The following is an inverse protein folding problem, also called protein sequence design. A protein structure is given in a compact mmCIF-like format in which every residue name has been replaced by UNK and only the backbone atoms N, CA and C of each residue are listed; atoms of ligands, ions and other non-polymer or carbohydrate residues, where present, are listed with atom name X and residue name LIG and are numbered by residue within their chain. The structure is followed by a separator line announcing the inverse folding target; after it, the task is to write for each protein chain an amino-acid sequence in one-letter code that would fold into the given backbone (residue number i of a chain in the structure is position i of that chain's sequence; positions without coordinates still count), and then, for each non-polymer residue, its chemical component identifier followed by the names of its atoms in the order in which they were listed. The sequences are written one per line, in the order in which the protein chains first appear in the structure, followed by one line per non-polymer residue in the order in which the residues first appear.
data_IF_897414942939
#
_entry.id   IF_897414942939
#
_cell.length_a   1.000
_cell.length_b   1.000
_cell.length_c   1.000
_cell.angle_alpha   90.00
_cell.angle_beta   90.00
_cell.angle_gamma   90.00
#
_symmetry.space_group_name_H-M   'P 1'
#
loop_
_entity.id
_entity.type
_entity.pdbx_description
1 polymer ?
#
# COMPACT_ATOMS: atom_id res chain seq x y z
N UNK A 1 4.68 -4.56 3.53
CA UNK A 1 5.33 -5.56 3.53
C UNK A 1 6.54 -5.48 2.28
N UNK A 2 6.74 -4.35 2.39
CA UNK A 2 7.46 -4.05 0.91
C UNK A 2 8.94 -3.88 1.62
N UNK A 3 9.11 -3.54 2.96
CA UNK A 3 10.98 -3.22 3.32
C UNK A 3 11.67 -4.78 2.92
N UNK A 4 11.22 -5.70 2.81
CA UNK A 4 11.67 -7.02 2.14
C UNK A 4 12.05 -7.41 0.71
N UNK A 5 11.27 -6.14 0.63
CA UNK A 5 11.70 -6.93 -1.87
C UNK A 5 12.23 -5.84 -1.91
N UNK A 6 13.08 -6.46 -3.08
CA UNK A 6 14.77 -5.29 -3.67
C UNK A 6 13.81 -4.28 -4.25
N UNK A 7 14.57 -2.78 -4.03
CA UNK A 7 13.76 -1.58 -4.43
C UNK A 7 13.19 -1.59 -6.21
N UNK A 8 13.70 -2.19 -6.84
CA UNK A 8 13.47 -2.52 -8.35
C UNK A 8 12.19 -3.08 -8.60
N UNK A 9 11.60 -4.43 -7.63
CA UNK A 9 10.69 -4.91 -7.73
C UNK A 9 9.63 -4.27 -6.78
N UNK A 10 10.07 -3.66 -5.44
CA UNK A 10 9.28 -2.45 -5.06
C UNK A 10 8.60 -1.30 -5.77
N UNK A 11 9.32 -0.89 -6.56
CA UNK A 11 9.17 0.58 -7.21
C UNK A 11 8.39 -0.13 -8.64
N UNK A 12 8.42 -0.69 -9.00
CA UNK A 12 7.52 -1.72 -10.55
C UNK A 12 6.33 -1.49 -9.81
N UNK A 13 5.39 -0.68 -11.28
CA UNK A 13 3.96 -0.66 -11.78
C UNK A 13 3.33 -1.95 -11.93
N UNK A 14 2.76 -2.97 -10.98
CA UNK A 14 2.51 -4.19 -11.48
C UNK A 14 1.30 -4.33 -12.20
N UNK A 15 0.55 -3.11 -12.34
CA UNK A 15 -0.24 -2.93 -13.37
C UNK A 15 -0.22 -2.74 -14.45
N UNK A 16 0.94 -1.73 -14.84
CA UNK A 16 1.31 -1.77 -16.30
C UNK A 16 2.26 -3.27 -16.94
N UNK A 17 2.90 -3.67 -15.83
CA UNK A 17 3.26 -5.30 -16.19
C UNK A 17 2.13 -5.46 -16.80
N UNK A 18 1.18 -5.94 -15.68
CA UNK A 18 0.08 -7.15 -15.67
C UNK A 18 -0.33 -6.68 -17.21
N UNK A 19 -0.70 -5.28 -17.71
CA UNK A 19 -1.15 -5.25 -19.11
C UNK A 19 -0.63 -5.47 -20.13
N UNK A 20 0.74 -6.21 -20.18
CA UNK A 20 1.22 -6.59 -21.25
C UNK A 20 1.00 -7.97 -21.91
N UNK A 21 0.14 -9.13 -20.97
CA UNK A 21 -0.29 -10.02 -21.11
C UNK A 21 -1.74 -10.13 -22.34
N UNK A 22 -2.80 -9.19 -21.19
CA UNK A 22 -4.02 -9.31 -22.27
C UNK A 22 -3.86 -8.29 -23.68
N UNK A 23 -2.77 -7.07 -23.58
CA UNK A 23 -2.64 -6.73 -24.78
C UNK A 23 -1.98 -7.35 -25.48
N UNK A 24 -1.06 -7.96 -25.61
CA UNK A 24 -0.51 -9.02 -26.57
C UNK A 24 -1.46 -10.27 -26.67
N UNK A 25 -2.10 -10.96 -26.09
CA UNK A 25 -3.83 -11.48 -26.35
C UNK A 25 -4.34 -11.00 -27.50
N UNK A 26 -4.79 -9.60 -27.37
CA UNK A 26 -5.40 -8.50 -28.11
C UNK A 26 -4.79 -8.80 -29.49
N UNK A 27 -3.47 -8.07 -29.43
CA UNK A 27 -2.92 -7.96 -30.62
C UNK A 27 -2.64 -9.39 -31.52
N UNK A 28 -2.30 -10.50 -30.75
CA UNK A 28 -2.54 -11.82 -31.31
C UNK A 28 -4.25 -12.04 -32.12
N UNK A 29 -4.72 -11.69 -31.19
CA UNK A 29 -6.74 -12.15 -31.98
C UNK A 29 -6.57 -11.21 -33.03
N UNK A 30 -6.22 -10.34 -32.71
CA UNK A 30 -6.82 -9.39 -34.18
C UNK A 30 -5.89 -9.57 -35.72
N UNK A 31 -4.62 -9.76 -35.37
CA UNK A 31 -3.65 -9.67 -36.49
C UNK A 31 -3.47 -10.99 -37.55
N UNK A 32 -4.03 -11.42 -38.52
CA UNK A 32 -4.56 -12.51 -38.91
C UNK A 32 -2.99 -13.75 -39.42
N UNK A 33 -1.83 -12.65 -39.40
CA UNK A 33 -0.59 -13.21 -39.70
C UNK A 33 0.04 -13.90 -38.41
N UNK A 34 0.11 -13.60 -37.59
CA UNK A 34 1.10 -14.00 -36.19
C UNK A 34 0.58 -15.48 -35.35
N UNK A 35 -0.38 -15.89 -36.12
CA UNK A 35 -0.71 -17.87 -35.39
C UNK A 35 0.04 -18.37 -37.39
N UNK A 36 0.66 -18.09 -38.11
CA UNK A 36 1.13 -18.51 -39.01
C UNK A 36 2.32 -19.61 -39.00
N UNK A 37 3.03 -18.94 -37.85
CA UNK A 37 4.58 -19.22 -37.33
C UNK A 37 4.91 -20.24 -36.81
N UNK A 38 3.43 -20.88 -35.87
CA UNK A 38 3.52 -21.79 -35.08
C UNK A 38 2.84 -23.43 -35.91
N UNK A 39 1.78 -22.79 -37.03
CA UNK A 39 1.57 -24.04 -37.36
C UNK A 39 2.05 -24.60 -39.09
N UNK A 40 2.91 -25.57 -38.72
CA UNK A 40 3.78 -26.66 -40.08
C UNK A 40 2.52 -27.77 -39.65
N UNK A 41 1.02 -27.79 -39.37
CA UNK A 41 0.11 -28.84 -39.57
C UNK A 41 -0.85 -28.42 -40.31
N UNK A 42 -1.67 -29.04 -41.23
CA UNK A 42 -2.59 -28.73 -42.29
C UNK A 42 -3.75 -28.54 -40.71
N UNK A 43 -5.08 -28.15 -41.48
CA UNK A 43 -6.35 -27.87 -40.85
C UNK A 43 -6.63 -26.86 -39.85
N UNK A 44 -7.74 -25.37 -40.58
CA UNK A 44 -7.58 -24.13 -40.03
C UNK A 44 -7.51 -24.19 -38.18
N UNK A 45 -6.51 -24.59 -37.49
CA UNK A 45 -6.17 -24.31 -36.33
C UNK A 45 -8.01 -23.70 -35.75
N UNK A 46 -8.61 -24.31 -34.74
CA UNK A 46 -9.37 -24.20 -33.42
C UNK A 46 -8.91 -22.53 -32.96
N UNK A 47 -7.98 -22.38 -32.49
CA UNK A 47 -7.39 -21.32 -32.09
C UNK A 47 -7.91 -20.48 -32.62
N UNK A 48 -7.91 -19.65 -33.95
CA UNK A 48 -8.27 -18.22 -35.00
C UNK A 48 -9.54 -18.69 -34.50
N UNK A 49 -10.38 -19.36 -34.31
CA UNK A 49 -12.05 -19.27 -34.20
C UNK A 49 -12.61 -18.81 -33.07
N UNK A 50 -11.83 -19.44 -31.92
CA UNK A 50 -11.70 -19.13 -30.81
C UNK A 50 -11.63 -17.60 -30.12
N UNK A 51 -10.46 -17.19 -30.79
CA UNK A 51 -10.10 -16.23 -30.05
C UNK A 51 -10.60 -14.76 -30.98
N UNK A 52 -10.83 -14.99 -32.02
CA UNK A 52 -11.73 -13.79 -32.74
C UNK A 52 -12.87 -13.94 -32.19
N UNK A 53 -14.02 -14.54 -31.27
CA UNK A 53 -14.83 -14.55 -30.90
C UNK A 53 -15.06 -13.17 -29.62
N UNK A 54 -16.17 -12.27 -30.28
CA UNK A 54 -16.74 -11.00 -29.39
C UNK A 54 -16.53 -10.81 -28.00
N UNK A 55 -17.42 -12.52 -27.17
CA UNK A 55 -17.48 -13.19 -26.48
C UNK A 55 -15.92 -13.57 -25.18
N UNK A 56 -14.47 -13.60 -26.41
CA UNK A 56 -13.31 -13.19 -25.56
C UNK A 56 -12.46 -12.05 -25.88
N UNK A 57 -13.06 -11.36 -27.03
CA UNK A 57 -12.36 -10.05 -27.17
C UNK A 57 -12.65 -8.84 -26.09
N UNK A 58 -14.15 -9.01 -25.75
CA UNK A 58 -14.64 -8.24 -24.81
C UNK A 58 -14.17 -8.06 -23.40
N UNK A 59 -13.93 -9.75 -22.02
CA UNK A 59 -13.28 -9.59 -21.67
C UNK A 59 -11.66 -8.97 -20.91
N UNK A 60 -10.71 -9.38 -22.08
CA UNK A 60 -9.66 -9.02 -22.76
C UNK A 60 -9.71 -7.85 -22.31
N UNK A 61 -10.28 -6.90 -23.34
CA UNK A 61 -10.31 -5.16 -23.85
C UNK A 61 -10.38 -4.84 -21.91
N UNK A 62 -11.54 -5.10 -20.94
CA UNK A 62 -11.60 -4.72 -20.09
C UNK A 62 -10.84 -4.76 -19.62
N UNK A 63 -10.25 -5.80 -19.13
CA UNK A 63 -8.77 -6.34 -18.06
C UNK A 63 -7.81 -5.31 -18.69
N UNK A 64 -7.66 -5.50 -19.84
CA UNK A 64 -6.78 -4.49 -20.36
C UNK A 64 -6.97 -2.66 -20.14
N UNK A 65 -7.94 -2.59 -20.13
CA UNK A 65 -8.67 -1.03 -19.63
C UNK A 65 -8.50 -1.18 -18.25
N UNK A 66 -8.90 -2.15 -17.15
CA UNK A 66 -9.03 -2.05 -16.11
C UNK A 66 -6.97 -1.74 -15.42
N UNK A 67 -6.02 -2.67 -16.16
CA UNK A 67 -4.90 -2.47 -15.41
C UNK A 67 -4.05 -1.22 -16.42
N UNK A 68 -4.42 -0.60 -17.59
CA UNK A 68 -3.56 0.31 -17.82
C UNK A 68 -4.79 1.66 -16.89
N UNK A 69 -5.86 1.82 -17.01
CA UNK A 69 -6.65 2.79 -15.72
C UNK A 69 -5.41 2.76 -14.53
N UNK A 70 -6.11 1.41 -13.50
CA UNK A 70 -5.18 1.34 -12.13
C UNK A 70 -3.54 1.63 -12.85
N UNK A 71 -3.09 1.61 -13.37
CA UNK A 71 -1.16 1.44 -13.80
C UNK A 71 -1.29 3.39 -13.85
N UNK A 72 -2.17 3.89 -14.71
CA UNK A 72 -2.21 5.46 -14.69
C UNK A 72 -2.47 5.79 -13.67
N UNK A 73 -3.63 5.78 -12.62
CA UNK A 73 -3.92 6.11 -11.31
C UNK A 73 -2.70 6.37 -10.17
N UNK A 74 -2.06 5.00 -10.24
CA UNK A 74 -1.17 4.80 -9.77
C UNK A 74 0.00 5.64 -9.76
N UNK A 75 0.39 5.88 -10.92
CA UNK A 75 1.30 6.42 -11.32
C UNK A 75 1.21 7.98 -10.86
N UNK A 76 0.26 8.21 -11.24
CA UNK A 76 -0.61 9.97 -10.91
C UNK A 76 -0.58 9.97 -9.59
N UNK A 77 -0.91 9.19 -8.94
CA UNK A 77 -0.85 9.20 -7.21
C UNK A 77 0.60 8.80 -6.37
N UNK A 78 1.41 8.20 -7.03
CA UNK A 78 2.76 7.68 -6.98
C UNK A 78 3.37 9.55 -7.36
N UNK A 79 3.26 10.06 -7.97
CA UNK A 79 4.21 11.32 -8.57
C UNK A 79 3.47 12.01 -7.36
N UNK A 80 2.32 12.17 -6.58
CA UNK A 80 1.60 13.05 -5.60
C UNK A 80 2.47 12.52 -4.25
N UNK A 81 3.00 11.50 -4.18
CA UNK A 81 3.88 11.02 -2.95
C UNK A 81 3.01 10.76 -2.09
N UNK A 82 2.16 10.03 -2.83
CA UNK A 82 1.12 8.46 -2.13
C UNK A 82 0.45 9.20 -0.96
N UNK A 83 -0.55 10.05 -0.67
CA UNK A 83 -0.79 11.13 0.13
C UNK A 83 -1.93 10.00 0.86
N UNK A 84 -1.90 9.82 2.46
CA UNK A 84 -2.69 9.33 3.05
C UNK A 84 -3.71 10.20 2.94
N UNK A 85 -5.36 10.23 3.52
CA UNK A 85 -6.27 11.02 3.83
C UNK A 85 -5.21 12.01 5.28
N UNK A 86 -6.33 13.06 4.69
CA UNK A 86 -5.46 14.41 5.99
C UNK A 86 -5.71 13.61 7.37
N UNK A 87 -6.79 13.51 7.41
CA UNK A 87 -7.35 13.24 8.98
C UNK A 87 -6.71 12.06 9.25
N UNK A 88 -6.21 10.66 8.23
CA UNK A 88 -5.03 9.74 9.00
C UNK A 88 -3.64 10.59 9.35
N UNK A 89 -2.98 11.39 8.71
CA UNK A 89 -1.82 12.29 8.90
C UNK A 89 -2.45 12.72 10.09
N UNK A 90 -2.85 13.94 10.18
CA UNK A 90 -3.15 14.43 11.31
C UNK A 90 -3.37 13.69 12.89
N UNK A 91 -3.66 12.45 12.44
CA UNK A 91 -4.36 11.74 13.65
C UNK A 91 -3.14 11.04 13.98
N UNK A 92 -2.27 10.51 13.35
CA UNK A 92 -0.88 10.07 13.51
C UNK A 92 0.40 10.92 14.14
N UNK A 93 0.40 12.24 13.48
CA UNK A 93 1.05 13.22 14.11
C UNK A 93 0.91 13.33 15.21
N UNK A 94 -0.71 13.70 15.88
CA UNK A 94 -0.98 13.77 16.75
C UNK A 94 -0.61 12.65 17.99
N UNK A 95 -0.97 11.47 17.62
CA UNK A 95 -0.78 10.36 18.44
C UNK A 95 1.00 10.28 18.16
N UNK A 96 1.55 10.48 17.82
CA UNK A 96 2.71 10.61 17.41
C UNK A 96 3.74 11.49 18.90
N UNK A 97 3.17 12.89 18.86
CA UNK A 97 3.73 13.72 19.55
C UNK A 97 3.46 13.68 21.35
N UNK A 98 1.74 12.91 21.04
CA UNK A 98 1.59 12.26 22.47
C UNK A 98 2.86 11.17 23.08
N UNK A 99 2.44 10.29 22.43
CA UNK A 99 3.38 8.94 23.00
C UNK A 99 4.62 9.73 23.34
N UNK A 100 5.44 10.55 22.31
CA UNK A 100 6.43 11.17 23.10
C UNK A 100 6.89 11.90 24.10
N UNK A 101 5.32 12.72 24.61
CA UNK A 101 5.17 13.42 25.15
C UNK A 101 4.73 12.53 27.13
N UNK A 102 4.60 11.68 26.56
CA UNK A 102 4.15 10.36 27.70
C UNK A 102 5.77 10.01 28.03
N UNK A 103 6.65 9.17 27.34
CA UNK A 103 7.27 8.88 27.67
C UNK A 103 8.51 9.96 28.40
N UNK A 104 8.48 10.77 28.03
CA UNK A 104 9.49 12.29 28.30
C UNK A 104 8.82 12.19 29.94
N UNK A 105 7.52 12.57 30.16
CA UNK A 105 6.60 12.89 31.23
C UNK A 105 7.28 11.20 32.39
N UNK A 106 7.11 10.17 31.52
CA UNK A 106 7.83 9.44 32.40
C UNK A 106 9.27 8.85 32.74
N UNK A 107 10.00 9.72 32.48
CA UNK A 107 11.84 9.51 32.05
C UNK A 107 11.81 8.14 31.66
N UNK A 108 11.47 7.65 30.28
CA UNK A 108 11.91 6.52 29.86
C UNK A 108 13.05 6.64 28.42
N UNK A 109 14.08 6.32 28.71
CA UNK A 109 14.62 6.81 28.00
C UNK A 109 14.54 6.04 26.39
N UNK A 110 14.15 6.64 25.26
CA UNK A 110 13.82 5.96 23.82
C UNK A 110 14.61 6.94 22.84
N UNK A 111 14.67 6.20 21.72
CA UNK A 111 15.34 7.16 20.27
C UNK A 111 14.09 7.09 19.58
N UNK A 112 14.40 8.63 18.91
CA UNK A 112 13.51 8.15 17.52
C UNK A 112 14.17 6.79 16.29
N UNK A 113 13.07 5.86 15.77
CA UNK A 113 13.64 4.61 14.96
C UNK A 113 13.24 5.15 13.61
N UNK A 114 13.44 4.29 12.47
CA UNK A 114 13.01 4.08 11.07
C UNK A 114 12.93 5.30 10.78
N UNK A 115 11.67 5.28 9.80
CA UNK A 115 11.26 6.37 9.12
C UNK A 115 11.66 7.85 10.15
N UNK A 116 11.02 8.03 11.25
CA UNK A 116 11.07 8.68 12.07
C UNK A 116 12.73 9.68 12.54
N UNK A 117 13.48 8.60 12.56
CA UNK A 117 14.53 9.00 12.76
C UNK A 117 15.09 9.56 11.31
N UNK A 118 14.77 9.70 10.17
CA UNK A 118 15.07 9.59 8.80
C UNK A 118 14.28 11.33 8.58
N UNK A 119 13.28 11.25 8.95
CA UNK A 119 12.41 12.82 9.29
C UNK A 119 13.31 13.70 10.39
N UNK A 120 13.45 13.57 11.36
CA UNK A 120 14.48 13.91 12.35
C UNK A 120 15.87 14.56 11.88
N UNK A 121 16.84 13.68 11.08
CA UNK A 121 17.72 13.79 10.32
C UNK A 121 18.29 14.66 9.26
N UNK A 122 16.29 14.56 8.85
CA UNK A 122 16.17 15.39 7.29
C UNK A 122 15.98 17.32 7.78
N UNK A 123 15.83 17.30 9.16
CA UNK A 123 15.38 18.67 9.69
C UNK A 123 13.74 18.85 9.58
N UNK A 124 12.79 17.81 8.87
CA UNK A 124 11.55 18.05 8.76
C UNK A 124 10.80 17.85 10.23
N UNK A 125 9.93 19.02 10.19
CA UNK A 125 9.06 18.76 11.53
C UNK A 125 7.40 18.40 11.74
N UNK A 126 7.44 17.71 10.75
CA UNK A 126 6.38 16.92 9.93
C UNK A 126 6.55 15.70 9.58
N UNK A 127 5.38 14.68 9.76
CA UNK A 127 5.84 13.37 9.13
C UNK A 127 5.68 13.63 7.72
N UNK A 128 6.10 12.98 7.15
CA UNK A 128 5.66 13.02 5.39
C UNK A 128 4.49 12.42 5.10
N UNK A 129 3.44 13.07 4.23
CA UNK A 129 2.22 12.84 4.14
C UNK A 129 1.49 11.13 3.19
N UNK A 130 2.58 10.84 2.50
CA UNK A 130 2.73 9.55 2.48
C UNK A 130 3.10 8.23 3.28
N UNK A 131 3.71 8.31 4.92
CA UNK A 131 3.92 8.17 5.51
C UNK A 131 2.93 7.65 6.37
N UNK A 132 2.92 6.77 7.28
CA UNK A 132 1.77 6.05 7.81
C UNK A 132 1.70 5.64 9.78
N UNK A 133 2.64 5.86 10.49
CA UNK A 133 3.33 5.45 11.36
C UNK A 133 4.55 6.35 11.74
N UNK A 134 4.61 6.17 12.92
CA UNK A 134 5.94 7.21 13.75
C UNK A 134 6.62 5.99 15.23
N UNK A 135 7.57 5.38 14.39
CA UNK A 135 8.50 4.54 15.43
C UNK A 135 9.70 5.38 16.76
N UNK A 136 9.83 4.49 17.81
CA UNK A 136 10.50 4.90 18.68
C UNK A 136 11.38 3.75 19.20
N UNK A 137 12.42 3.62 19.22
CA UNK A 137 13.06 2.09 20.31
C UNK A 137 13.24 2.82 21.25
N UNK A 138 13.46 1.46 22.65
CA UNK A 138 13.66 1.95 23.62
C UNK A 138 14.13 0.32 24.37
N UNK A 139 14.86 0.40 25.83
CA UNK A 139 14.88 -0.92 26.50
C UNK A 139 14.01 -1.58 26.96
N UNK A 140 13.77 -2.84 26.75
CA UNK A 140 13.10 -3.55 26.89
C UNK A 140 12.74 -3.31 28.50
N UNK A 141 13.75 -3.24 29.20
CA UNK A 141 14.39 -3.47 30.40
C UNK A 141 14.15 -1.76 31.20
N UNK A 142 13.80 -0.92 30.68
CA UNK A 142 13.86 0.07 31.13
C UNK A 142 12.23 0.83 30.46
N UNK A 143 11.43 0.28 30.00
CA UNK A 143 10.26 0.06 29.25
C UNK A 143 9.29 -0.56 30.78
N UNK A 144 10.23 -1.74 31.33
CA UNK A 144 9.56 -2.89 32.40
C UNK A 144 9.79 -2.19 33.70
N UNK A 145 10.87 -1.89 33.94
CA UNK A 145 11.26 -0.94 35.23
C UNK A 145 10.11 0.56 35.45
N UNK A 146 10.05 0.75 34.15
CA UNK A 146 9.01 2.28 34.19
C UNK A 146 7.58 1.70 34.65
N UNK A 147 6.92 0.84 34.01
CA UNK A 147 5.69 0.58 34.06
C UNK A 147 5.37 -0.87 34.10
N UNK A 148 6.17 -1.46 34.78
CA UNK A 148 6.00 -2.89 35.16
C UNK A 148 5.73 -3.82 34.06
N UNK A 149 4.23 -3.36 33.28
CA UNK A 149 4.19 -4.22 32.40
C UNK A 149 3.32 -3.22 31.27
N UNK A 150 3.06 -4.16 29.79
CA UNK A 150 2.22 -3.18 29.19
C UNK A 150 0.66 -2.58 29.39
N UNK A 151 -0.22 -3.85 30.33
CA UNK A 151 -1.39 -3.73 30.93
C UNK A 151 -0.79 -1.93 31.89
N UNK A 152 -0.13 -1.94 32.41
CA UNK A 152 0.13 -0.54 33.57
C UNK A 152 0.60 0.42 32.11
N UNK A 153 1.44 0.63 31.45
CA UNK A 153 1.67 1.50 30.29
C UNK A 153 -0.31 1.52 29.50
N UNK A 154 -0.52 1.18 29.13
CA UNK A 154 -1.89 0.56 28.54
C UNK A 154 -2.99 1.69 29.26
N UNK A 155 -2.93 2.09 30.84
CA UNK A 155 -3.58 2.03 31.59
C UNK A 155 -3.12 3.94 31.52
N UNK A 156 -2.00 4.02 31.95
CA UNK A 156 -1.24 5.42 31.60
C UNK A 156 -1.95 5.80 30.53
N UNK A 157 -1.62 5.39 29.34
CA UNK A 157 -1.73 5.94 28.10
C UNK A 157 -3.31 6.12 28.03
N UNK A 158 -4.07 5.19 28.05
CA UNK A 158 -5.48 5.49 27.82
C UNK A 158 -6.36 7.11 28.87
N UNK A 159 -5.53 6.77 30.19
CA UNK A 159 -5.98 8.13 30.86
C UNK A 159 -5.24 9.08 30.47
N UNK A 160 -4.20 9.56 29.74
CA UNK A 160 -3.77 10.52 29.47
C UNK A 160 -4.03 10.79 27.70
N UNK A 161 -4.56 9.94 27.46
CA UNK A 161 -5.25 10.14 26.22
C UNK A 161 -6.26 11.25 25.58
N UNK A 162 -6.95 10.65 26.75
CA UNK A 162 -8.95 11.19 27.20
C UNK A 162 -8.40 12.89 27.15
N UNK A 163 -7.04 13.05 28.48
CA UNK A 163 -7.29 14.37 28.52
C UNK A 163 -6.58 15.39 27.69
N UNK A 164 -5.47 14.67 26.55
CA UNK A 164 -4.54 15.14 25.82
C UNK A 164 -4.85 15.49 24.65
N UNK A 165 -5.25 14.41 23.79
CA UNK A 165 -5.88 13.75 22.69
C UNK A 165 -7.41 13.99 22.31
N UNK A 166 -8.34 13.93 23.60
CA UNK A 166 -9.50 13.57 24.12
C UNK A 166 -10.01 12.52 23.04
N UNK A 167 -9.14 11.60 23.15
CA UNK A 167 -9.92 10.11 22.37
C UNK A 167 -9.20 9.21 23.29
N UNK A 168 -9.98 8.26 22.78
CA UNK A 168 -9.54 6.49 23.22
C UNK A 168 -8.38 6.33 22.16
N UNK A 169 -7.13 5.27 23.01
CA UNK A 169 -6.48 4.72 22.59
C UNK A 169 -6.23 3.69 23.15
N UNK A 170 -5.71 2.43 22.02
CA UNK A 170 -5.42 1.20 22.34
C UNK A 170 -4.09 1.20 22.27
N UNK A 171 -3.81 0.44 23.16
CA UNK A 171 -2.24 -0.20 23.12
C UNK A 171 -2.41 -1.75 22.87
N UNK A 172 -1.54 -2.21 22.06
CA UNK A 172 -1.92 -3.78 21.89
C UNK A 172 -0.06 -4.15 21.67
N UNK A 173 0.13 -5.15 22.41
CA UNK A 173 1.40 -5.82 22.52
C UNK A 173 1.28 -7.05 21.33
N UNK A 174 2.37 -7.05 20.53
CA UNK A 174 2.69 -7.93 19.13
C UNK A 174 3.90 -8.43 20.44
N UNK A 175 3.77 -9.47 21.15
CA UNK A 175 4.59 -10.15 21.54
C UNK A 175 6.06 -10.78 20.75
N UNK A 176 5.33 -11.66 19.42
CA UNK A 176 6.34 -12.39 18.65
C UNK A 176 7.24 -11.18 17.72
N UNK A 177 7.16 -9.33 18.30
CA UNK A 177 7.88 -8.84 17.41
C UNK A 177 8.37 -7.76 18.39
N UNK A 178 8.39 -7.79 19.51
CA UNK A 178 8.80 -6.86 20.69
C UNK A 178 8.23 -5.51 20.59
N UNK A 179 6.93 -5.51 19.87
CA UNK A 179 6.53 -4.17 19.71
C UNK A 179 5.38 -3.71 20.20
N UNK A 180 5.15 -2.88 20.80
CA UNK A 180 3.74 -2.37 21.43
C UNK A 180 3.50 -1.13 20.71
N UNK A 181 1.86 -0.92 19.81
CA UNK A 181 1.51 -0.53 18.98
C UNK A 181 0.49 0.31 19.67
N UNK A 182 0.29 1.53 19.82
CA UNK A 182 -0.59 2.81 20.19
C UNK A 182 -1.79 3.40 19.16
N UNK A 183 -2.86 2.96 19.03
CA UNK A 183 -3.76 2.88 18.10
C UNK A 183 -4.54 3.86 18.43
N UNK A 184 -5.67 5.17 17.90
CA UNK A 184 -6.73 5.78 17.88
C UNK A 184 -7.78 5.05 17.43
N UNK A 185 -9.03 4.73 18.61
CA UNK A 185 -10.20 4.57 18.04
C UNK A 185 -10.23 3.30 17.66
N UNK A 186 -9.43 2.17 17.18
CA UNK A 186 -9.60 0.69 17.13
C UNK A 186 -8.58 0.17 17.87
N UNK A 187 -9.14 -0.74 18.24
CA UNK A 187 -8.34 -1.89 18.82
C UNK A 187 -7.63 -2.80 18.08
N UNK A 188 -8.01 -3.29 16.76
CA UNK A 188 -7.71 -3.78 15.63
C UNK A 188 -6.25 -2.82 15.64
N UNK A 189 -5.87 -2.02 15.95
CA UNK A 189 -4.65 -1.19 15.64
C UNK A 189 -4.49 -0.94 13.80
N UNK A 190 -5.75 -1.48 13.24
CA UNK A 190 -5.40 -1.05 11.55
C UNK A 190 -5.62 0.49 11.21
N UNK A 191 -5.75 1.94 12.21
CA UNK A 191 -5.78 3.06 11.76
C UNK A 191 -4.61 3.85 12.03
N UNK A 192 -4.39 4.89 12.78
CA UNK A 192 -3.71 5.73 12.81
C UNK A 192 -2.92 4.78 14.10
N UNK A 193 -1.33 4.65 13.80
CA UNK A 193 -0.52 4.26 15.46
C UNK A 193 0.65 4.98 15.61
N UNK A 194 1.13 4.31 16.59
CA UNK A 194 2.58 4.87 16.49
C UNK A 194 2.99 3.61 17.48
N UNK A 195 4.81 3.19 16.69
CA UNK A 195 5.31 2.43 17.34
C UNK A 195 6.30 2.35 18.02
N UNK A 196 6.50 1.18 19.64
CA UNK A 196 7.58 1.26 20.51
C UNK A 196 8.31 -0.06 20.41
N UNK A 197 9.54 0.35 19.52
CA UNK A 197 10.10 -1.51 19.34
C UNK A 197 11.41 -1.32 20.50
N UNK A 198 10.45 -2.75 21.26
CA UNK A 198 11.52 -2.78 22.24
C UNK A 198 12.84 -3.88 22.19
N UNK A 199 13.84 -3.08 22.78
CA UNK A 199 15.13 -4.01 22.38
C UNK A 199 15.50 -4.71 23.73
N UNK A 200 16.26 -6.00 23.56
CA UNK A 200 17.11 -6.21 24.28
C UNK A 200 18.29 -6.15 24.49
N UNK A 201 19.50 -5.96 25.38
CA UNK A 201 20.42 -5.95 25.46
C UNK A 201 21.00 -7.66 25.62
N UNK A 202 21.78 -7.73 24.49
CA UNK A 202 22.86 -8.74 25.06
C UNK A 202 24.30 -8.67 25.18
N UNK A 203 24.61 -9.48 25.78
CA UNK A 203 26.22 -9.56 25.51
C UNK A 203 27.19 -10.47 25.04
N UNK A 204 28.29 -10.37 24.10
CA UNK A 204 29.16 -11.76 23.59
C UNK A 204 30.02 -11.81 24.46
N UNK A 205 29.96 -13.05 25.22
CA UNK A 205 30.64 -13.58 26.58
C UNK A 205 32.33 -13.52 25.92
N UNK A 206 32.80 -13.65 24.34
CA UNK A 206 33.98 -13.51 24.01
C UNK A 206 34.45 -12.50 23.96
N UNK A 207 33.74 -11.71 23.12
CA UNK A 207 34.24 -10.16 23.20
C UNK A 207 34.10 -8.62 24.20
N UNK A 208 33.18 -9.07 24.94
CA UNK A 208 32.16 -8.51 26.00
C UNK A 208 31.30 -7.62 25.17
N UNK A 209 31.17 -7.38 23.75
CA UNK A 209 30.73 -6.53 22.79
C UNK A 209 29.39 -6.44 23.77
N UNK A 210 28.39 -5.26 23.20
CA UNK A 210 26.94 -5.37 23.69
C UNK A 210 26.60 -4.97 22.74
N UNK A 211 25.05 -5.88 22.38
CA UNK A 211 24.21 -5.56 21.57
C UNK A 211 22.99 -5.29 21.37
N UNK A 212 22.21 -4.43 21.09
CA UNK A 212 20.83 -4.08 21.38
C UNK A 212 20.21 -4.71 19.72
N UNK A 213 19.21 -5.61 20.41
CA UNK A 213 18.94 -6.99 19.56
C UNK A 213 17.21 -6.80 19.24
N UNK A 214 16.74 -6.79 17.83
CA UNK A 214 15.03 -7.10 18.14
C UNK A 214 15.26 -8.01 16.51
N UNK A 215 14.27 -9.28 17.15
CA UNK A 215 14.46 -10.32 16.23
C UNK A 215 12.88 -10.44 15.45
N UNK A 216 11.99 -9.00 15.18
CA UNK A 216 11.18 -8.80 14.20
C UNK A 216 11.45 -9.21 13.00
N UNK A 217 10.79 -9.76 12.19
CA UNK A 217 11.10 -9.92 10.41
C UNK A 217 11.04 -8.58 9.67
N UNK A 218 10.76 -7.50 10.42
CA UNK A 218 10.61 -6.02 9.26
C UNK A 218 11.75 -5.37 9.83
N UNK A 219 12.41 -5.28 10.52
CA UNK A 219 13.71 -4.44 10.91
C UNK A 219 14.48 -4.85 9.71
N UNK A 220 15.68 -4.29 9.52
CA UNK A 220 16.91 -4.55 8.91
C UNK A 220 18.37 -5.30 9.81
N UNK A 221 18.37 -3.83 10.44
CA UNK A 221 19.08 -4.16 11.58
C UNK A 221 19.10 -5.23 12.64
N UNK A 222 19.36 -6.15 13.10
CA UNK A 222 18.79 -7.25 13.92
C UNK A 222 19.79 -6.88 14.85
N UNK A 223 20.98 -6.53 15.20
CA UNK A 223 21.69 -6.21 16.06
C UNK A 223 22.37 -4.78 15.68
N UNK A 224 22.31 -3.60 16.51
CA UNK A 224 22.83 -2.36 16.99
C UNK A 224 23.63 -2.49 17.85
N UNK A 225 25.16 -1.93 17.75
CA UNK A 225 25.95 -1.75 18.68
C UNK A 225 25.63 -0.75 19.89
N UNK A 226 25.30 -1.04 20.74
CA UNK A 226 25.08 -0.33 21.90
C UNK A 226 25.53 0.87 22.54
N UNK A 227 26.68 1.31 21.83
CA UNK A 227 27.25 2.11 22.32
C UNK A 227 27.19 3.51 21.10
N UNK A 228 26.66 2.96 19.90
CA UNK A 228 26.43 3.77 18.95
C UNK A 228 25.29 4.12 19.31
N UNK A 229 24.07 3.63 20.15
CA UNK A 229 22.78 4.15 20.35
C UNK A 229 22.63 4.72 21.11
N UNK A 230 23.73 4.36 22.53
CA UNK A 230 23.07 4.74 24.11
C UNK A 230 24.72 5.60 24.03
N UNK A 231 24.87 6.20 25.10
CA UNK A 231 23.39 7.00 25.68
C UNK A 231 22.88 7.90 24.74
N UNK A 232 21.98 8.07 25.09
CA UNK A 232 21.21 8.82 23.91
C UNK A 232 21.84 10.62 23.43
N UNK A 233 22.03 11.08 22.52
CA UNK A 233 21.92 12.92 22.19
C UNK A 233 21.79 13.67 23.77
N UNK A 234 22.71 14.62 24.35
CA UNK A 234 22.55 15.24 25.29
C UNK A 234 21.10 16.03 24.77
N UNK A 235 21.24 17.20 23.28
CA UNK A 235 20.74 18.11 22.97
C UNK A 235 19.30 17.12 22.11
N UNK A 236 18.14 17.38 22.06
CA UNK A 236 16.89 16.58 21.48
C UNK A 236 17.18 17.57 20.72
N UNK A 237 16.32 16.74 19.58
CA UNK A 237 16.02 17.75 18.74
C UNK A 237 14.17 17.51 17.95
N UNK A 238 13.93 18.60 17.31
CA UNK A 238 12.64 19.35 17.66
C UNK A 238 11.77 18.53 16.09
N UNK A 239 10.84 17.76 16.94
CA UNK A 239 10.09 16.97 15.13
C UNK A 239 8.43 17.11 16.50
N UNK A 240 7.51 17.26 14.99
CA UNK A 240 6.37 18.00 15.91
C UNK A 240 6.01 18.34 16.58
N UNK A 241 7.07 19.42 16.50
CA UNK A 241 6.93 20.91 17.68
C UNK A 241 7.23 19.99 18.74
N UNK A 242 8.12 18.84 19.45
CA UNK A 242 8.24 18.57 20.57
C UNK A 242 9.78 17.92 20.55
N UNK A 243 10.27 17.91 21.46
CA UNK A 243 11.50 17.30 21.74
C UNK A 243 11.54 16.08 21.87
N UNK A 244 12.60 15.54 20.62
CA UNK A 244 12.69 13.98 20.71
C UNK A 244 13.63 13.56 21.17
N UNK A 245 13.93 12.14 21.32
CA UNK A 245 15.32 11.99 21.92
C UNK A 245 16.13 11.22 20.59
N UNK A 246 17.16 11.53 20.29
CA UNK A 246 18.21 10.79 18.69
C UNK A 246 19.04 10.13 19.43
N UNK A 247 19.36 9.00 18.79
CA UNK A 247 20.42 7.73 19.39
C UNK A 247 21.92 8.42 19.17
N UNK A 248 22.95 8.05 19.70
CA UNK A 248 24.46 8.73 19.67
C UNK A 248 25.10 8.96 18.68
N UNK A 249 24.70 7.76 17.74
CA UNK A 249 25.43 8.13 16.33
C UNK A 249 23.97 7.95 15.48
N UNK A 250 22.77 8.55 15.03
CA UNK A 250 22.12 8.40 14.52
C UNK A 250 22.49 8.31 13.02
N UNK A 251 23.42 8.25 12.20
CA UNK A 251 24.21 7.96 11.20
C UNK A 251 24.18 6.60 10.81
N UNK A 252 24.64 5.71 11.96
CA UNK A 252 25.04 4.44 12.37
C UNK A 252 23.71 3.46 12.32
N UNK A 253 22.59 4.10 13.21
CA UNK A 253 21.62 3.81 12.70
C UNK A 253 20.86 3.28 11.84
N UNK A 254 20.89 4.84 11.30
CA UNK A 254 19.83 5.06 10.05
C UNK A 254 20.40 4.04 8.82
N UNK A 255 22.26 3.78 8.91
CA UNK A 255 22.59 3.27 8.13
C UNK A 255 22.41 1.74 7.99
N UNK A 256 22.42 1.37 9.55
CA UNK A 256 22.18 -0.03 9.69
C UNK A 256 21.05 -0.31 8.94
N UNK A 257 20.00 0.27 8.99
CA UNK A 257 18.87 -0.17 8.62
C UNK A 257 18.53 -0.03 7.03
N UNK A 258 18.86 1.35 6.70
CA UNK A 258 18.67 1.72 5.39
C UNK A 258 19.83 1.69 3.73
N UNK A 259 20.93 0.89 4.87
CA UNK A 259 22.28 0.97 3.93
C UNK A 259 22.87 2.65 3.38
N UNK A 260 23.76 2.86 2.67
CA UNK A 260 24.58 3.89 2.73
C UNK A 260 23.96 4.65 2.01
N UNK A 261 22.45 4.58 1.58
CA UNK A 261 22.29 5.62 0.49
C UNK A 261 20.34 6.11 1.17
N UNK A 262 20.49 5.94 2.41
CA UNK A 262 19.16 6.20 3.79
C UNK A 262 18.76 6.91 3.57
N UNK A 263 20.03 8.38 3.04
CA UNK A 263 19.40 10.36 3.16
C UNK A 263 18.69 10.09 1.92
N UNK A 264 18.70 9.30 0.89
CA UNK A 264 17.87 9.48 -0.62
C UNK A 264 16.45 9.11 -0.22
N UNK A 265 15.50 10.01 0.01
CA UNK A 265 13.92 9.60 -0.16
C UNK A 265 13.74 8.42 -1.01
N UNK A 266 13.23 8.05 -0.40
CA UNK A 266 12.55 6.56 -1.28
C UNK A 266 10.80 6.33 -0.68
N UNK A 267 10.17 6.49 -1.44
CA UNK A 267 8.73 5.82 -1.80
C UNK A 267 8.59 5.18 -2.93
N UNK A 268 8.36 4.18 -2.52
CA UNK A 268 7.71 3.09 -3.77
C UNK A 268 6.21 2.88 -4.14
N UNK A 269 6.32 2.19 -5.50
CA UNK A 269 4.92 2.08 -6.18
C UNK A 269 4.27 0.96 -5.21
N UNK A 270 4.78 0.08 -4.44
CA UNK A 270 4.31 -0.84 -4.11
C UNK A 270 3.60 0.21 -1.85
N UNK A 271 4.44 0.64 -1.70
CA UNK A 271 4.34 1.49 -0.62
C UNK A 271 2.81 1.82 -0.87
N UNK A 272 2.62 2.95 -1.90
CA UNK A 272 1.31 3.47 -2.13
C UNK A 272 0.23 2.81 -2.40
N UNK A 273 0.93 1.28 -2.91
CA UNK A 273 -0.39 0.32 -3.34
C UNK A 273 -0.96 0.10 -1.80
N UNK A 274 -0.16 -0.03 -0.65
CA UNK A 274 -0.66 -0.85 0.69
C UNK A 274 -1.23 0.44 1.48
N UNK A 275 -1.00 1.60 0.82
CA UNK A 275 -1.76 2.90 1.63
C UNK A 275 -3.17 2.55 1.32
N UNK A 276 -3.46 2.30 -0.11
CA UNK A 276 -4.69 2.16 -1.00
C UNK A 276 -5.57 0.88 -0.56
N UNK A 277 -4.56 -0.06 -0.46
CA UNK A 277 -5.21 -1.65 0.13
C UNK A 277 -5.72 -1.51 1.48
N UNK A 278 -4.79 -0.83 2.21
CA UNK A 278 -4.85 -0.50 4.02
C UNK A 278 -6.27 0.63 4.35
N UNK A 279 -6.82 1.04 2.99
CA UNK A 279 -7.66 2.06 3.03
C UNK A 279 -7.11 3.52 3.93
N UNK A 280 -5.92 3.54 4.05
CA UNK A 280 -5.02 5.04 4.70
C UNK A 280 -5.37 5.97 3.34
N UNK A 281 -5.60 5.93 2.61
CA UNK A 281 -5.82 6.88 1.40
C UNK A 281 -7.22 7.47 1.65
N UNK A 282 -7.93 6.55 1.97
CA UNK A 282 -9.37 6.77 1.87
C UNK A 282 -10.10 6.58 3.27
N UNK A 283 -9.27 7.03 4.69
CA UNK A 283 -9.53 6.89 6.14
C UNK A 283 -10.46 7.72 6.43
N UNK A 284 -11.68 7.38 6.73
CA UNK A 284 -12.77 8.43 7.15
C UNK A 284 -13.19 9.31 6.31
N UNK A 285 -12.74 8.70 5.16
CA UNK A 285 -13.36 9.69 4.15
C UNK A 285 -15.13 9.32 3.85
N UNK A 286 -15.61 10.16 3.24
CA UNK A 286 -17.13 10.30 3.17
C UNK A 286 -17.76 8.91 2.51
N UNK A 287 -18.63 8.09 2.29
CA UNK A 287 -19.58 7.37 1.54
C UNK A 287 -19.29 7.71 -0.02
N UNK A 288 -20.42 9.14 0.10
CA UNK A 288 -20.14 9.48 -1.27
C UNK A 288 -18.94 9.45 -1.75
N UNK A 289 -17.94 10.55 -1.49
CA UNK A 289 -16.52 10.30 -1.71
C UNK A 289 -15.87 9.18 -2.54
N UNK A 290 -16.42 8.15 -1.73
CA UNK A 290 -15.98 6.53 -1.95
C UNK A 290 -16.21 6.23 -3.45
N UNK A 291 -18.04 6.24 -3.46
CA UNK A 291 -18.68 6.12 -4.46
C UNK A 291 -18.28 6.94 -5.87
N UNK A 292 -17.99 8.13 -5.68
CA UNK A 292 -17.45 9.66 -6.65
C UNK A 292 -16.13 8.97 -7.13
N UNK A 293 -15.05 8.30 -6.49
CA UNK A 293 -13.69 7.72 -6.84
C UNK A 293 -13.94 5.99 -7.56
N UNK A 294 -14.92 5.42 -7.27
CA UNK A 294 -15.47 4.44 -7.89
C UNK A 294 -15.99 4.59 -9.33
N UNK A 295 -17.43 5.55 -9.56
CA UNK A 295 -17.88 5.92 -10.54
C UNK A 295 -16.99 6.21 -11.70
N UNK A 296 -15.51 7.56 -11.42
CA UNK A 296 -15.08 7.92 -11.95
C UNK A 296 -13.86 6.86 -12.41
N UNK A 297 -13.34 6.15 -11.70
CA UNK A 297 -12.65 4.82 -12.25
C UNK A 297 -13.33 3.54 -13.05
N UNK A 298 -14.44 3.89 -12.92
CA UNK A 298 -15.50 2.64 -13.93
C UNK A 298 -15.75 3.33 -15.69
N UNK A 299 -15.79 5.06 -15.00
CA UNK A 299 -16.48 5.79 -16.17
C UNK A 299 -15.13 5.54 -17.15
N UNK A 300 -13.70 5.92 -16.75
CA UNK A 300 -12.70 5.86 -17.57
C UNK A 300 -12.01 4.50 -17.62
N UNK A 301 -12.70 3.47 -17.36
CA UNK A 301 -12.61 2.08 -17.87
C UNK A 301 -13.57 1.87 -18.55
N UNK A 302 -14.82 2.32 -18.88
CA UNK A 302 -15.55 1.84 -19.84
C UNK A 302 -15.19 2.81 -20.81
N UNK A 303 -14.91 3.89 -20.85
CA UNK A 303 -14.43 5.18 -21.75
C UNK A 303 -13.43 4.43 -22.93
N UNK A 304 -11.87 4.01 -21.89
CA UNK A 304 -11.04 3.71 -22.81
C UNK A 304 -11.35 2.19 -23.90
N UNK A 305 -12.19 1.14 -23.20
CA UNK A 305 -12.40 0.24 -23.46
C UNK A 305 -13.99 0.41 -24.68
N UNK A 306 -14.66 1.15 -24.84
CA UNK A 306 -15.20 1.67 -25.44
C UNK A 306 -14.59 2.12 -26.86
N UNK A 307 -13.32 2.88 -26.48
CA UNK A 307 -12.54 3.81 -27.46
C UNK A 307 -11.84 2.88 -28.11
N UNK A 308 -11.22 1.81 -27.51
CA UNK A 308 -9.96 0.71 -28.43
C UNK A 308 -11.16 -0.22 -29.21
N UNK A 309 -12.29 -0.84 -28.89
CA UNK A 309 -13.67 -1.68 -29.31
C UNK A 309 -13.43 -1.05 -30.65
N UNK A 310 -13.58 0.74 -31.08
CA UNK A 310 -13.88 0.98 -32.23
C UNK A 310 -12.67 0.85 -33.40
N UNK A 311 -11.58 0.19 -33.00
CA UNK A 311 -10.58 -0.03 -34.00
C UNK A 311 -10.53 -1.35 -33.97
N UNK A 312 -10.99 -2.58 -33.39
CA UNK A 312 -11.10 -3.67 -33.23
C UNK A 312 -12.54 -4.29 -34.18
N UNK A 313 -11.91 -4.80 -35.19
CA UNK A 313 -12.80 -4.96 -37.02
C UNK A 313 -14.11 -5.73 -36.21
N UNK A 314 -13.89 -7.01 -35.24
CA UNK A 314 -15.36 -7.85 -34.71
C UNK A 314 -15.99 -6.89 -33.52
N UNK A 315 -15.51 -6.48 -32.61
CA UNK A 315 -16.20 -5.33 -31.73
C UNK A 315 -17.00 -4.23 -32.18
N UNK A 316 -16.58 -3.71 -33.51
CA UNK A 316 -16.91 -2.53 -34.07
C UNK A 316 -18.21 -2.88 -34.62
N UNK A 317 -17.98 -3.97 -35.53
CA UNK A 317 -18.85 -4.60 -36.22
C UNK A 317 -20.94 -5.25 -35.14
N UNK A 318 -20.48 -5.27 -33.73
CA UNK A 318 -20.99 -5.49 -32.94
C UNK A 318 -22.00 -4.23 -31.95
N UNK A 319 -20.91 -2.98 -32.14
CA UNK A 319 -21.36 -1.98 -31.19
C UNK A 319 -21.85 -1.13 -32.45
N UNK A 320 -22.38 -1.39 -33.80
CA UNK A 320 -23.24 -0.92 -34.84
C UNK A 320 -24.12 -1.08 -35.29
N UNK A 321 -23.69 -2.09 -35.33
CA UNK A 321 -25.41 -3.56 -35.11
C UNK A 321 -26.20 -3.20 -34.11
N UNK A 322 -25.68 -2.86 -33.03
CA UNK A 322 -26.67 -2.22 -32.03
C UNK A 322 -27.17 -1.28 -32.10
N UNK A 323 -26.39 -0.31 -32.44
CA UNK A 323 -27.11 1.14 -32.72
C UNK A 323 -28.07 1.57 -34.18
N UNK A 324 -27.67 0.45 -35.40
CA UNK A 324 -28.77 0.35 -36.54
C UNK A 324 -29.98 -0.34 -35.93
N UNK A 325 -29.86 -1.10 -34.80
CA UNK A 325 -31.65 -1.60 -34.52
C UNK A 325 -32.51 -0.44 -34.24
N UNK A 326 -33.22 -0.11 -35.13
CA UNK A 326 -34.46 0.88 -34.30
C UNK A 326 -35.27 0.30 -33.69
N UNK A 327 -35.72 0.74 -32.06
CA UNK A 327 -36.74 -0.36 -31.46
C UNK A 327 -38.11 0.08 -32.03
N UNK A 328 -38.65 -0.61 -33.36
CA UNK A 328 -39.83 -0.07 -33.92
C UNK A 328 -39.90 -0.59 -35.47
N UNK A 329 -40.50 -1.45 -35.45
CA UNK A 329 -39.89 -2.19 -37.03
C UNK A 329 -40.33 -3.58 -36.78
N UNK A 330 -41.59 -3.57 -36.76
CA UNK A 330 -42.67 -4.99 -37.17
C UNK A 330 -42.10 -5.62 -38.38
N UNK A 331 -41.95 -6.77 -38.50
CA UNK A 331 -42.07 -7.12 -39.80
C UNK A 331 -42.73 -8.49 -39.48
N UNK A 332 -43.86 -8.58 -39.60
CA UNK A 332 -43.79 -9.59 -40.92
C UNK A 332 -43.49 -10.80 -40.56
N UNK A 333 -44.31 -12.38 -40.22
CA UNK A 333 -44.78 -13.59 -40.79
C UNK A 333 -44.44 -13.23 -41.79
N UNK A 334 -43.98 -13.74 -42.52
CA UNK A 334 -43.70 -14.51 -43.59
C UNK A 334 -44.30 -15.86 -43.83
N UNK A 335 -45.52 -16.52 -43.86
CA UNK A 335 -45.90 -18.14 -43.94
C UNK A 335 -45.66 -18.02 -45.32
N UNK A 336 -44.63 -18.51 -45.27
CA UNK A 336 -44.43 -19.99 -46.84
C UNK A 336 -45.13 -21.15 -46.41
N UNK A 337 -46.46 -21.35 -46.73
CA UNK A 337 -47.52 -22.64 -46.67
C UNK A 337 -46.16 -23.36 -47.85
N UNK A 338 -45.78 -24.54 -46.99
CA UNK A 338 -45.52 -25.68 -47.86
C UNK A 338 -46.52 -26.44 -47.24
N UNK A 339 -47.02 -26.61 -48.43
CA UNK A 339 -48.39 -27.25 -49.04
C UNK A 339 -47.79 -29.09 -49.14
N UNK A 340 -48.06 -29.91 -47.65
CA UNK A 340 -47.54 -31.01 -47.68
C UNK A 340 -48.50 -32.25 -48.48
N UNK A 341 -48.61 -32.95 -49.11
CA UNK A 341 -49.27 -33.55 -49.66
C UNK A 341 -49.21 -35.27 -48.45
N UNK A 342 -50.64 -35.77 -48.62
CA UNK A 342 -51.00 -37.10 -48.25
C UNK A 342 -51.47 -37.64 -47.05
N UNK A 343 -52.60 -38.64 -47.04
CA UNK A 343 -53.93 -39.40 -46.13
C UNK A 343 -54.44 -38.56 -45.36
N UNK A 344 -56.06 -38.51 -45.07
CA UNK A 344 -56.53 -39.70 -45.97
C UNK A 344 -58.21 -39.29 -46.25
#
# INVERSE_FOLDING_TARGET
MTVLLPPVFANCNYFLVALVAPVALLVAATRPQSCASVAVVDNASPCRALVRRPSVLWPLLVLSATFAVAGASLELYYAHSCPTSSVFHDETEALARFVYAVCRRHHVPYWTAFGTLLFVMRAQHRIPVGDTDSDIGMLETDFRQRFGSVANFSAVVDHEALVEIQRPVHVVYHAARALVQVAVDTRDATGPHADIWLYRQEVDDSTGTTWLVNDDRTIRSKYLLSDQVLPLQDDAALFLNVPVSVPRNATYVARAEYGPAFMTPLTTRMECLENVLNGYTLYKTPVLTKLWYAATCGALVTALTLLAAKYIRPLRRVLWAKTKAKPGGARAADQREVADKYFV
#
